data_IF_842142965983
#
_entry.id   IF_842142965983
#
_cell.length_a   1.000
_cell.length_b   1.000
_cell.length_c   1.000
_cell.angle_alpha   90.00
_cell.angle_beta   90.00
_cell.angle_gamma   90.00
#
_symmetry.space_group_name_H-M   'P 1'
#
loop_
_entity.id
_entity.type
_entity.pdbx_description
1 polymer ?
#
# COMPACT_ATOMS: atom_id res chain seq x y z
N UNK A 1 -4.34 -17.86 20.74
CA UNK A 1 -3.05 -17.11 21.10
C UNK A 1 -3.09 -15.66 21.13
N UNK A 2 -2.98 -15.21 22.17
CA UNK A 2 -3.06 -13.32 22.45
C UNK A 2 -1.71 -13.08 22.34
N UNK A 3 -1.86 -12.47 21.08
CA UNK A 3 -0.82 -11.21 20.62
C UNK A 3 -0.96 -9.90 20.44
N UNK A 4 0.12 -8.95 21.48
CA UNK A 4 -0.02 -7.78 21.17
C UNK A 4 0.89 -7.17 20.46
N UNK A 5 1.18 -5.91 19.86
CA UNK A 5 1.51 -5.22 18.83
C UNK A 5 1.70 -3.38 19.28
N UNK A 6 2.52 -3.60 19.97
CA UNK A 6 3.00 -2.11 20.07
C UNK A 6 3.80 -1.14 18.68
N UNK A 7 2.68 -0.17 18.33
CA UNK A 7 3.22 0.66 17.25
C UNK A 7 2.75 2.16 17.72
N UNK A 8 3.29 2.50 18.24
CA UNK A 8 3.48 4.04 18.64
C UNK A 8 3.71 5.22 17.73
N UNK A 9 4.53 4.69 16.50
CA UNK A 9 5.32 5.88 15.72
C UNK A 9 4.25 6.73 14.66
N UNK A 10 4.77 7.15 13.86
CA UNK A 10 3.98 8.07 12.70
C UNK A 10 2.67 7.46 12.09
N UNK A 11 1.48 7.68 11.70
CA UNK A 11 0.33 7.01 10.94
C UNK A 11 1.14 6.51 9.93
N UNK A 12 2.55 6.63 8.90
CA UNK A 12 3.01 6.59 7.84
C UNK A 12 3.84 4.88 8.46
N UNK A 13 4.13 5.06 9.78
CA UNK A 13 5.05 4.07 10.32
C UNK A 13 4.12 2.98 10.75
N UNK A 14 2.97 3.28 11.13
CA UNK A 14 1.60 2.35 11.49
C UNK A 14 1.16 2.02 9.84
N UNK A 15 1.08 2.42 9.09
CA UNK A 15 0.49 1.88 7.45
C UNK A 15 1.42 1.02 6.86
N UNK A 16 2.53 1.20 7.21
CA UNK A 16 3.60 -0.11 6.55
C UNK A 16 3.83 -0.80 7.33
N UNK A 17 3.17 -0.96 8.78
CA UNK A 17 3.51 -2.03 9.85
C UNK A 17 2.52 -2.77 9.34
N UNK A 18 1.27 -2.55 8.88
CA UNK A 18 0.31 -3.50 8.48
C UNK A 18 0.03 -4.67 8.02
N UNK A 19 1.51 -4.71 6.99
CA UNK A 19 1.84 -6.62 6.25
C UNK A 19 2.14 -7.49 7.49
N UNK A 20 2.49 -7.06 8.78
CA UNK A 20 2.94 -7.63 9.67
C UNK A 20 2.31 -8.44 9.95
N UNK A 21 0.74 -7.92 9.89
CA UNK A 21 -0.21 -8.72 10.14
C UNK A 21 -1.17 -10.15 9.50
N UNK A 22 -0.36 -10.04 8.08
CA UNK A 22 -0.34 -11.48 7.32
C UNK A 22 0.42 -12.25 7.80
N UNK A 23 2.12 -12.12 8.18
CA UNK A 23 3.01 -13.00 8.31
C UNK A 23 2.37 -13.70 10.00
N UNK A 24 2.20 -13.00 11.03
CA UNK A 24 1.71 -13.54 12.03
C UNK A 24 0.28 -14.02 11.45
N UNK A 25 -0.74 -14.33 10.91
CA UNK A 25 -1.69 -15.26 10.64
C UNK A 25 -1.31 -16.36 10.05
N UNK A 26 -0.14 -16.22 9.27
CA UNK A 26 0.42 -17.44 8.58
C UNK A 26 1.09 -18.26 9.19
N UNK A 27 2.29 -17.57 10.35
CA UNK A 27 2.46 -18.45 11.88
C UNK A 27 1.40 -18.54 12.73
N UNK A 28 0.28 -17.99 13.12
CA UNK A 28 -0.21 -18.20 14.28
C UNK A 28 -1.89 -17.83 13.85
N UNK A 29 -2.50 -18.94 12.88
CA UNK A 29 -3.58 -18.79 12.03
C UNK A 29 -4.75 -18.09 12.95
N UNK A 30 -4.99 -19.02 14.15
CA UNK A 30 -5.99 -18.83 14.99
C UNK A 30 -5.43 -17.69 16.26
N UNK A 31 -4.75 -16.99 16.53
CA UNK A 31 -4.37 -15.54 16.99
C UNK A 31 -5.53 -14.40 17.19
N UNK A 32 -5.49 -14.26 18.68
CA UNK A 32 -6.69 -13.10 18.48
C UNK A 32 -5.34 -11.50 18.76
N UNK A 33 -5.17 -11.25 17.98
CA UNK A 33 -4.74 -10.12 17.90
C UNK A 33 -5.11 -8.19 18.61
N UNK A 34 -4.03 -7.96 19.69
CA UNK A 34 -4.53 -6.52 20.09
C UNK A 34 -3.61 -5.38 19.60
N UNK A 35 -4.16 -4.42 18.67
CA UNK A 35 -2.98 -3.01 18.22
C UNK A 35 -2.56 -2.60 19.46
N UNK A 36 -1.68 -1.74 19.94
CA UNK A 36 -1.58 -0.90 20.78
C UNK A 36 -1.13 0.54 20.30
N UNK A 37 -1.50 1.71 20.00
CA UNK A 37 -1.57 2.62 18.88
C UNK A 37 -1.80 3.84 19.68
N UNK A 38 -0.85 5.64 18.89
CA UNK A 38 -1.64 6.52 19.61
C UNK A 38 -3.06 6.66 18.96
N UNK A 39 -3.99 7.38 19.53
CA UNK A 39 -5.32 7.52 19.44
C UNK A 39 -5.57 8.35 17.63
N UNK A 40 -4.92 8.88 17.19
CA UNK A 40 -4.24 9.46 15.73
C UNK A 40 -4.86 8.24 14.52
N UNK A 41 -4.11 7.14 14.97
CA UNK A 41 -4.16 6.30 13.93
C UNK A 41 -5.01 5.00 14.39
N UNK A 42 -5.95 5.14 15.39
CA UNK A 42 -7.09 4.50 15.83
C UNK A 42 -7.64 3.63 14.32
N UNK A 43 -8.08 4.70 13.59
CA UNK A 43 -8.91 4.45 12.29
C UNK A 43 -8.41 3.75 11.12
N UNK A 44 -6.81 3.79 10.99
CA UNK A 44 -6.01 3.12 10.37
C UNK A 44 -6.09 1.33 10.26
N UNK A 45 -5.64 1.30 11.63
CA UNK A 45 -5.81 0.03 12.68
C UNK A 45 -6.73 -0.60 12.32
N UNK A 46 -8.11 0.21 12.27
CA UNK A 46 -9.53 -0.40 11.81
C UNK A 46 -10.20 -0.80 10.87
N UNK A 47 -9.11 -0.36 9.65
CA UNK A 47 -9.28 -0.77 8.16
C UNK A 47 -8.74 -2.90 8.11
N UNK A 48 -7.73 -3.57 9.23
CA UNK A 48 -7.67 -3.92 9.04
C UNK A 48 -8.39 -5.53 9.85
N UNK A 49 -9.16 -6.42 9.18
CA UNK A 49 -9.89 -7.48 9.84
C UNK A 49 -8.90 -7.68 10.88
N UNK A 50 -7.81 -8.11 10.80
CA UNK A 50 -6.58 -8.91 11.57
C UNK A 50 -6.96 -8.65 12.78
N UNK A 51 -7.30 -7.20 13.00
CA UNK A 51 -7.21 -6.85 14.63
C UNK A 51 -8.23 -6.76 15.05
N UNK A 52 -8.44 -8.03 16.37
CA UNK A 52 -9.75 -7.46 17.10
C UNK A 52 -9.78 -6.66 18.04
N UNK A 53 -8.92 -5.99 18.67
CA UNK A 53 -9.12 -5.14 19.88
C UNK A 53 -7.81 -3.82 19.38
N UNK A 54 -8.31 -2.63 19.46
CA UNK A 54 -7.15 -1.78 19.75
C UNK A 54 -6.92 -1.09 20.98
N UNK A 55 -5.95 -0.40 21.22
CA UNK A 55 -5.95 0.34 22.63
C UNK A 55 -5.01 1.30 21.86
N UNK A 56 -5.82 2.59 22.31
CA UNK A 56 -5.18 3.67 22.25
C UNK A 56 -4.73 4.86 23.58
N UNK A 57 -3.40 5.02 23.63
CA UNK A 57 -2.70 6.12 24.46
C UNK A 57 -3.78 6.98 24.62
N UNK A 58 -3.93 7.40 26.20
CA UNK A 58 -3.36 6.62 27.31
C UNK A 58 -3.66 5.24 27.82
N UNK A 59 -2.81 4.34 27.68
CA UNK A 59 -3.53 3.05 28.15
C UNK A 59 -3.92 3.16 29.34
N UNK A 60 -5.44 2.79 29.92
CA UNK A 60 -5.99 2.85 30.86
C UNK A 60 -5.75 1.79 32.03
N UNK A 61 -5.84 1.99 33.00
CA UNK A 61 -5.25 1.22 34.38
C UNK A 61 -6.04 -0.29 34.12
N UNK A 62 -7.11 -0.34 33.51
CA UNK A 62 -7.69 -1.79 33.54
C UNK A 62 -7.23 -2.76 32.09
N UNK A 63 -6.61 -1.98 31.10
CA UNK A 63 -5.67 -2.47 30.09
C UNK A 63 -4.43 -2.59 30.27
N UNK A 64 -3.77 -2.01 31.38
CA UNK A 64 -2.02 -2.33 31.66
C UNK A 64 -2.32 -3.73 32.38
N UNK A 65 -3.26 -4.27 32.42
CA UNK A 65 -3.43 -5.65 33.40
C UNK A 65 -3.77 -6.98 32.14
N UNK A 66 -3.93 -6.34 30.85
CA UNK A 66 -3.88 -7.56 30.19
C UNK A 66 -2.85 -8.20 29.98
N UNK A 67 -2.63 -9.52 29.47
CA UNK A 67 -1.92 -10.29 29.75
C UNK A 67 -1.48 -11.02 28.28
N UNK A 68 -0.59 -11.07 27.41
CA UNK A 68 0.00 -11.61 26.66
C UNK A 68 0.35 -12.98 26.17
N UNK A 69 0.44 -13.97 25.36
CA UNK A 69 1.19 -14.93 25.08
C UNK A 69 2.94 -14.44 24.48
N UNK A 70 2.30 -13.50 23.06
CA UNK A 70 3.54 -12.89 22.96
C UNK A 70 2.81 -11.23 22.43
N UNK A 71 4.25 -10.67 23.02
CA UNK A 71 4.27 -9.26 22.70
C UNK A 71 5.23 -8.99 21.84
N UNK A 72 4.86 -8.23 20.66
CA UNK A 72 5.48 -7.59 19.46
C UNK A 72 5.85 -5.90 19.71
N UNK A 73 7.00 -4.91 20.16
CA UNK A 73 6.95 -4.32 20.12
C UNK A 73 7.95 -3.90 18.92
N UNK A 74 7.55 -2.93 17.87
CA UNK A 74 7.99 -2.87 17.03
C UNK A 74 8.02 -1.43 16.61
N UNK A 75 8.26 -0.37 18.08
CA UNK A 75 8.83 1.38 17.88
C UNK A 75 10.07 1.21 18.71
N UNK A 76 10.60 2.27 18.35
CA UNK A 76 11.63 2.51 19.32
C UNK A 76 11.84 3.71 20.60
N UNK A 77 10.34 4.65 20.01
CA UNK A 77 10.36 5.66 20.57
C UNK A 77 9.99 5.40 22.14
N UNK A 78 10.68 6.15 22.85
CA UNK A 78 10.66 5.76 24.60
C UNK A 78 9.60 5.25 24.98
N UNK A 79 8.60 6.29 24.86
CA UNK A 79 6.86 5.53 25.52
C UNK A 79 6.42 4.44 24.82
N UNK A 80 6.53 3.76 23.59
CA UNK A 80 6.51 2.55 23.39
C UNK A 80 7.29 1.42 23.60
N UNK A 81 8.76 1.67 24.34
CA UNK A 81 9.41 0.78 24.57
C UNK A 81 9.85 0.58 25.98
N UNK A 82 9.38 1.69 26.76
CA UNK A 82 8.83 1.63 28.24
C UNK A 82 7.47 0.82 28.34
N UNK A 83 6.71 1.13 27.64
CA UNK A 83 5.58 -0.05 27.55
C UNK A 83 5.61 -1.52 27.54
N UNK A 84 6.29 -1.71 26.37
CA UNK A 84 6.99 -2.91 26.07
C UNK A 84 7.41 -3.58 27.52
N UNK A 85 8.37 -2.81 28.27
CA UNK A 85 8.79 -3.19 29.11
C UNK A 85 7.91 -3.64 30.12
N UNK A 86 7.02 -2.97 30.45
CA UNK A 86 6.04 -3.04 31.96
C UNK A 86 4.63 -4.02 31.71
N UNK A 87 4.22 -4.39 30.30
CA UNK A 87 3.09 -4.90 29.82
C UNK A 87 3.46 -6.64 30.53
N UNK A 88 2.31 -7.14 30.77
CA UNK A 88 2.61 -8.35 31.30
C UNK A 88 2.57 -9.44 29.68
N UNK A 89 3.79 -9.97 29.05
CA UNK A 89 3.48 -11.40 28.08
C UNK A 89 5.05 -12.58 28.90
N UNK A 90 4.38 -13.65 28.32
CA UNK A 90 5.11 -14.56 28.22
C UNK A 90 6.21 -14.88 27.27
N UNK A 91 6.40 -14.06 26.25
CA UNK A 91 7.38 -14.00 25.17
C UNK A 91 7.43 -12.36 24.81
N UNK A 92 8.56 -11.64 24.57
CA UNK A 92 8.71 -10.22 23.80
C UNK A 92 9.12 -10.33 22.76
N UNK A 93 9.31 -10.35 21.86
CA UNK A 93 10.02 -9.23 21.04
C UNK A 93 9.70 -8.19 20.04
N UNK A 94 11.14 -7.78 19.67
CA UNK A 94 11.33 -6.45 18.94
C UNK A 94 12.07 -5.39 20.34
N UNK A 95 11.69 -3.96 20.46
CA UNK A 95 12.36 -3.45 20.89
C UNK A 95 12.03 -3.15 23.08
N UNK A 96 12.58 -2.42 23.37
CA UNK A 96 12.86 -2.07 24.66
C UNK A 96 13.79 -1.52 25.77
N UNK A 97 13.23 -0.37 26.68
CA UNK A 97 14.30 0.37 27.49
C UNK A 97 14.53 -0.26 28.47
N UNK A 98 16.55 -0.15 28.23
CA UNK A 98 17.51 -0.83 29.16
C UNK A 98 17.96 0.56 29.15
N UNK A 99 17.42 1.32 31.36
CA UNK A 99 18.06 2.46 31.18
C UNK A 99 17.69 3.51 30.65
N UNK A 100 18.67 4.63 30.22
CA UNK A 100 18.10 5.43 29.03
C UNK A 100 18.12 5.13 27.46
N UNK A 101 18.67 3.88 27.58
CA UNK A 101 19.06 3.34 26.10
C UNK A 101 18.25 2.05 25.16
N UNK A 102 17.80 2.47 24.12
CA UNK A 102 16.94 1.48 23.41
C UNK A 102 17.34 0.21 23.16
N UNK A 103 17.22 -1.26 23.23
CA UNK A 103 17.72 -2.46 23.24
C UNK A 103 16.88 -3.38 22.46
N UNK A 104 17.46 -4.73 21.89
CA UNK A 104 16.46 -5.54 21.39
C UNK A 104 16.36 -7.12 22.29
N UNK A 105 14.83 -7.43 22.37
CA UNK A 105 14.52 -8.49 23.22
C UNK A 105 15.58 -9.99 22.21
N UNK A 106 15.45 -9.59 21.14
CA UNK A 106 16.22 -10.58 20.39
C UNK A 106 16.80 -10.21 18.86
N UNK A 107 17.63 -10.69 18.66
CA UNK A 107 18.71 -11.15 17.18
C UNK A 107 18.00 -10.37 16.14
N UNK A 108 17.59 -10.71 15.57
CA UNK A 108 16.05 -10.54 14.87
C UNK A 108 15.70 -8.94 14.63
N UNK A 109 16.03 -8.12 15.61
CA UNK A 109 15.70 -6.81 15.71
C UNK A 109 16.69 -6.03 16.36
N UNK A 110 18.36 -6.72 16.33
CA UNK A 110 19.07 -5.73 16.36
C UNK A 110 19.59 -5.38 14.84
N UNK A 111 19.92 -5.54 14.01
CA UNK A 111 19.74 -4.85 12.76
C UNK A 111 19.38 -3.86 12.40
N UNK A 112 18.08 -3.81 12.97
CA UNK A 112 16.80 -2.21 12.83
C UNK A 112 17.70 -1.41 13.49
N UNK A 113 18.15 -1.73 15.11
CA UNK A 113 18.78 -0.58 15.78
C UNK A 113 20.40 -0.36 15.44
N UNK A 114 21.16 -1.20 14.98
CA UNK A 114 22.63 -1.05 14.40
C UNK A 114 22.25 0.10 13.47
N UNK A 115 21.34 0.14 12.62
CA UNK A 115 20.69 0.93 11.47
C UNK A 115 20.86 2.39 12.12
N UNK A 116 20.36 2.43 12.98
CA UNK A 116 19.83 4.07 13.58
C UNK A 116 21.36 4.11 14.28
N UNK A 117 22.43 3.48 14.88
CA UNK A 117 23.73 4.00 15.81
C UNK A 117 25.22 4.11 14.66
N UNK A 118 24.72 3.25 13.98
CA UNK A 118 25.82 2.76 12.88
C UNK A 118 25.75 3.60 11.32
N UNK A 119 26.10 4.78 11.11
CA UNK A 119 26.22 5.27 9.74
C UNK A 119 26.17 4.55 8.42
N UNK A 120 27.84 3.68 9.22
CA UNK A 120 28.17 2.65 8.08
C UNK A 120 27.06 1.45 7.58
N UNK A 121 26.76 0.73 8.32
CA UNK A 121 25.26 0.08 7.91
C UNK A 121 24.25 0.97 7.94
N UNK A 122 23.73 1.68 8.09
CA UNK A 122 22.82 2.65 7.73
C UNK A 122 23.09 2.69 6.56
N UNK A 123 24.11 3.15 5.80
CA UNK A 123 24.08 3.26 4.26
C UNK A 123 24.26 2.04 3.80
N UNK A 124 25.03 0.79 3.92
CA UNK A 124 24.88 -0.30 3.56
C UNK A 124 23.78 -0.76 3.28
N UNK A 125 23.26 -0.36 4.27
CA UNK A 125 21.29 -1.18 4.80
C UNK A 125 21.03 -1.33 2.79
N UNK A 126 20.53 -2.92 2.59
CA UNK A 126 19.65 -2.66 1.52
C UNK A 126 18.21 -3.84 1.80
N UNK A 127 17.94 -3.83 3.07
CA UNK A 127 16.75 -4.17 3.79
C UNK A 127 15.85 -3.26 3.78
N UNK A 128 14.31 -3.35 3.21
CA UNK A 128 13.29 -2.96 3.60
C UNK A 128 13.07 -2.58 4.98
N UNK A 129 12.08 -1.63 5.47
CA UNK A 129 11.30 -1.69 6.69
C UNK A 129 10.80 -2.82 6.82
N UNK A 130 10.36 -2.79 6.26
CA UNK A 130 9.13 -4.57 6.55
C UNK A 130 10.39 -5.94 6.70
N UNK A 131 10.93 -6.27 5.73
CA UNK A 131 11.89 -6.93 5.97
C UNK A 131 12.81 -6.88 7.56
N UNK A 132 12.69 -5.76 7.82
CA UNK A 132 13.53 -5.40 9.22
C UNK A 132 12.65 -5.66 10.44
N UNK A 133 11.04 -5.39 9.81
CA UNK A 133 9.89 -5.61 11.04
C UNK A 133 9.74 -7.19 11.35
N UNK A 134 10.19 -7.87 10.03
CA UNK A 134 9.66 -9.39 9.83
C UNK A 134 10.69 -10.00 10.87
N UNK A 135 12.00 -9.61 10.63
CA UNK A 135 13.12 -10.01 11.51
C UNK A 135 13.06 -10.15 12.68
N UNK A 136 12.67 -8.52 13.13
CA UNK A 136 12.47 -8.16 14.50
C UNK A 136 11.04 -9.27 15.36
N UNK A 137 9.96 -9.47 14.32
CA UNK A 137 9.02 -10.06 14.75
C UNK A 137 9.42 -11.56 14.56
N UNK A 138 10.38 -12.14 14.44
CA UNK A 138 10.91 -13.60 13.88
C UNK A 138 9.85 -13.98 13.37
N UNK A 139 9.69 -13.36 11.82
CA UNK A 139 8.30 -14.19 10.83
C UNK A 139 9.14 -14.09 9.85
N UNK A 140 8.83 -14.81 9.11
CA UNK A 140 9.77 -14.99 7.41
C UNK A 140 8.82 -13.94 6.93
N UNK A 141 9.50 -12.89 5.83
CA UNK A 141 9.33 -12.25 5.23
C UNK A 141 9.36 -12.74 3.64
N UNK A 142 8.05 -13.05 3.25
CA UNK A 142 7.70 -13.36 1.58
C UNK A 142 6.84 -11.92 0.65
N UNK A 143 7.58 -10.92 1.21
CA UNK A 143 6.80 -9.68 0.01
C UNK A 143 5.19 -9.74 0.45
N UNK A 144 4.92 -9.66 1.44
CA UNK A 144 3.11 -10.02 2.43
C UNK A 144 3.09 -8.29 2.41
N UNK A 145 1.68 -8.00 1.75
CA UNK A 145 1.52 -6.54 1.52
C UNK A 145 0.06 -6.80 1.81
N UNK A 146 -0.13 -5.66 2.92
CA UNK A 146 -1.84 -5.40 3.56
C UNK A 146 -2.44 -4.15 2.88
N UNK A 147 -3.29 -4.43 1.61
CA UNK A 147 -3.87 -3.22 0.90
C UNK A 147 -4.94 -3.17 1.61
N UNK A 148 -5.42 -1.39 2.05
CA UNK A 148 -6.55 -0.87 2.56
C UNK A 148 -7.59 -1.25 1.76
N UNK A 149 -9.15 -1.55 2.17
CA UNK A 149 -10.41 -1.89 1.18
C UNK A 149 -11.06 -0.48 1.81
N UNK A 150 -10.79 0.36 1.34
CA UNK A 150 -12.54 1.39 1.38
C UNK A 150 -14.20 0.57 1.08
N UNK A 151 -14.75 1.22 1.95
CA UNK A 151 -16.32 0.68 2.09
C UNK A 151 -16.88 1.47 0.84
N UNK A 152 -18.22 1.29 0.72
CA UNK A 152 -18.64 2.48 -0.55
C UNK A 152 -19.10 3.60 0.42
N UNK A 153 -19.49 3.68 0.93
CA UNK A 153 -19.62 4.85 1.85
C UNK A 153 -18.41 5.97 2.68
N UNK A 154 -17.16 5.23 2.55
CA UNK A 154 -16.14 5.75 2.58
C UNK A 154 -15.29 6.52 1.03
N UNK A 155 -16.05 6.10 0.26
CA UNK A 155 -15.13 6.37 -1.29
C UNK A 155 -16.71 7.42 -1.43
N UNK A 156 -17.80 7.80 -1.11
CA UNK A 156 -18.67 8.88 -1.54
C UNK A 156 -18.09 10.44 -1.19
N UNK A 157 -17.10 10.91 -0.34
CA UNK A 157 -16.51 12.06 -0.04
C UNK A 157 -15.77 12.51 -1.43
N UNK A 158 -14.49 11.38 -2.24
CA UNK A 158 -14.28 11.74 -3.46
C UNK A 158 -14.79 11.63 -4.04
N UNK A 159 -15.80 10.92 -4.38
CA UNK A 159 -16.61 10.94 -5.20
C UNK A 159 -17.74 12.05 -6.10
N UNK A 160 -18.55 12.50 -4.16
CA UNK A 160 -18.78 14.28 -4.35
C UNK A 160 -17.84 15.35 -4.71
N UNK A 161 -16.76 15.00 -4.37
CA UNK A 161 -15.55 15.76 -4.58
C UNK A 161 -15.00 16.00 -6.18
N UNK A 162 -15.11 14.96 -7.23
CA UNK A 162 -15.11 14.69 -8.48
C UNK A 162 -16.22 14.62 -9.27
N UNK A 163 -17.23 15.43 -8.39
CA UNK A 163 -18.16 15.16 -9.38
C UNK A 163 -18.93 17.16 -9.16
N UNK A 164 -18.28 17.36 -7.97
CA UNK A 164 -18.51 18.99 -7.88
C UNK A 164 -17.68 19.99 -8.63
N UNK A 165 -16.35 19.31 -8.36
CA UNK A 165 -15.53 19.58 -9.39
C UNK A 165 -15.10 19.21 -10.97
N UNK A 166 -16.00 18.45 -11.67
CA UNK A 166 -16.63 18.02 -13.06
C UNK A 166 -15.11 17.23 -13.29
N UNK A 167 -14.13 16.51 -12.46
CA UNK A 167 -13.20 15.97 -12.62
C UNK A 167 -13.90 14.32 -12.90
N UNK A 168 -13.26 14.54 -14.21
CA UNK A 168 -13.07 12.50 -14.58
C UNK A 168 -11.75 12.49 -15.20
N UNK A 169 -11.61 11.31 -15.94
CA UNK A 169 -10.36 10.55 -16.54
C UNK A 169 -8.62 10.69 -15.49
N UNK A 170 -7.98 10.84 -15.97
CA UNK A 170 -6.44 11.00 -15.38
C UNK A 170 -5.76 11.83 -14.29
N UNK A 171 -6.61 11.16 -13.26
CA UNK A 171 -6.26 12.20 -11.76
C UNK A 171 -4.70 11.60 -11.11
N UNK A 172 -3.72 13.14 -11.15
CA UNK A 172 -2.34 12.79 -10.70
C UNK A 172 -2.67 13.32 -9.20
N UNK A 173 -2.32 12.77 -8.21
CA UNK A 173 -2.80 13.06 -6.87
C UNK A 173 -0.83 13.55 -6.60
N UNK A 174 -0.49 14.90 -6.31
CA UNK A 174 0.95 15.18 -6.02
C UNK A 174 0.39 15.78 -4.18
N UNK A 175 1.29 15.03 -3.16
CA UNK A 175 1.30 15.54 -2.18
C UNK A 175 2.10 16.10 -1.79
N UNK A 176 2.30 17.64 -1.24
CA UNK A 176 3.44 18.49 -1.18
C UNK A 176 4.04 18.75 0.10
N UNK A 177 3.67 17.85 1.00
CA UNK A 177 4.39 18.46 2.24
C UNK A 177 5.29 17.08 2.62
N UNK A 178 6.15 17.19 3.92
CA UNK A 178 6.87 15.95 4.50
C UNK A 178 7.45 16.37 5.85
N UNK A 179 7.39 15.55 6.58
CA UNK A 179 8.09 15.91 8.69
C UNK A 179 8.84 16.88 8.39
N UNK A 180 8.71 17.87 9.02
CA UNK A 180 9.86 18.58 9.64
C UNK A 180 10.84 18.31 10.11
N UNK A 181 10.79 17.02 10.75
CA UNK A 181 11.81 16.41 10.91
C UNK A 181 12.84 16.01 10.32
N UNK A 182 12.71 16.27 8.44
CA UNK A 182 13.21 16.09 7.63
C UNK A 182 13.08 17.11 6.43
N UNK A 183 13.32 18.01 6.41
CA UNK A 183 12.87 18.88 5.81
C UNK A 183 13.65 18.94 4.37
N UNK A 184 14.41 18.70 3.69
CA UNK A 184 14.84 17.55 2.25
C UNK A 184 14.34 16.93 1.91
N UNK A 185 12.40 16.56 2.47
CA UNK A 185 11.99 15.65 1.30
C UNK A 185 10.71 15.88 0.76
N UNK A 186 10.98 17.29 0.61
CA UNK A 186 9.95 18.02 0.02
C UNK A 186 10.38 18.52 -1.57
N UNK A 187 9.79 18.20 -2.01
CA UNK A 187 10.17 19.02 -3.85
C UNK A 187 10.49 20.42 -4.07
N UNK A 188 11.06 20.83 -4.95
CA UNK A 188 11.45 21.81 -4.72
C UNK A 188 10.03 22.91 -5.28
N UNK A 189 9.89 23.82 -4.88
CA UNK A 189 9.03 24.83 -5.77
C UNK A 189 8.87 24.91 -7.02
N UNK A 190 10.02 25.12 -7.79
CA UNK A 190 9.90 25.84 -9.29
C UNK A 190 10.07 24.24 -10.08
N UNK A 191 10.76 23.39 -9.51
CA UNK A 191 10.46 21.81 -10.53
C UNK A 191 8.52 21.27 -10.19
N UNK A 192 8.12 21.47 -8.78
CA UNK A 192 6.85 21.42 -8.88
C UNK A 192 5.99 22.07 -10.12
N UNK A 193 5.47 23.44 -9.66
CA UNK A 193 5.19 24.57 -10.55
C UNK A 193 5.45 24.09 -11.90
N UNK A 194 6.76 23.99 -12.63
CA UNK A 194 7.26 23.68 -14.49
C UNK A 194 6.60 22.33 -14.85
N UNK A 195 6.80 20.98 -13.53
CA UNK A 195 5.89 19.61 -13.76
C UNK A 195 4.46 20.05 -13.89
N UNK A 196 3.62 20.56 -12.90
CA UNK A 196 2.32 20.71 -13.49
C UNK A 196 1.79 21.63 -14.76
N UNK A 197 2.88 22.47 -15.01
CA UNK A 197 2.72 23.40 -16.38
C UNK A 197 2.61 21.98 -17.53
N UNK A 198 4.01 21.12 -17.86
CA UNK A 198 4.11 19.63 -18.42
C UNK A 198 3.04 19.13 -18.50
N UNK A 199 2.54 18.71 -16.90
CA UNK A 199 1.41 17.88 -17.11
C UNK A 199 0.12 18.30 -17.34
N UNK A 200 -0.05 19.51 -17.18
CA UNK A 200 -1.34 20.03 -18.01
C UNK A 200 -0.75 20.32 -19.33
N UNK A 201 -0.23 20.48 -20.00
CA UNK A 201 0.09 20.64 -21.48
C UNK A 201 -0.18 18.91 -22.00
N UNK A 202 -0.28 17.59 -21.46
CA UNK A 202 -0.50 16.74 -21.71
C UNK A 202 -2.17 16.07 -21.23
N UNK A 203 -3.22 16.88 -20.82
CA UNK A 203 -4.18 16.87 -20.25
C UNK A 203 -3.95 15.91 -19.13
N UNK A 204 -2.99 15.97 -18.04
CA UNK A 204 -3.46 15.26 -17.02
C UNK A 204 -4.01 16.17 -15.96
N UNK A 205 -4.96 15.62 -15.03
CA UNK A 205 -5.48 16.54 -14.22
C UNK A 205 -4.51 16.28 -12.79
N UNK A 206 -4.78 17.65 -12.21
CA UNK A 206 -3.73 17.34 -11.17
C UNK A 206 -4.37 18.28 -9.41
N UNK A 207 -4.52 16.77 -8.58
CA UNK A 207 -5.10 17.10 -7.38
C UNK A 207 -3.84 17.28 -6.50
N UNK A 208 -3.68 18.18 -5.89
CA UNK A 208 -2.42 18.75 -4.79
C UNK A 208 -3.30 18.20 -3.80
N UNK A 209 -2.35 17.58 -3.18
CA UNK A 209 -2.67 16.78 -1.12
C UNK A 209 -1.90 17.25 -0.55
N UNK A 210 -2.40 18.08 0.53
CA UNK A 210 -1.85 18.59 1.74
C UNK A 210 -2.37 17.93 3.58
N UNK A 211 -1.42 18.07 4.17
CA UNK A 211 -1.87 18.05 5.79
C UNK A 211 -2.06 19.43 6.28
N UNK A 212 -2.48 19.14 7.56
CA UNK A 212 -3.07 20.33 7.91
C UNK A 212 -1.23 21.39 8.46
N UNK A 213 -0.38 20.59 8.58
CA UNK A 213 1.07 21.61 8.50
C UNK A 213 1.64 22.42 7.42
N UNK A 214 0.66 22.05 5.72
CA UNK A 214 1.09 22.62 4.76
C UNK A 214 0.05 23.37 4.10
N UNK A 215 -1.16 23.48 5.09
CA UNK A 215 -2.39 24.88 4.61
C UNK A 215 -1.56 25.94 3.66
N UNK A 216 -0.67 26.75 4.75
CA UNK A 216 0.25 27.82 3.98
C UNK A 216 0.48 27.78 3.07
N UNK A 217 1.38 26.53 2.55
CA UNK A 217 2.31 26.43 1.62
C UNK A 217 1.65 25.80 0.14
N UNK A 218 0.29 25.32 0.14
CA UNK A 218 -0.64 24.86 -0.69
C UNK A 218 -1.59 25.84 -0.98
N UNK A 219 -2.01 27.08 -0.48
CA UNK A 219 -2.63 28.17 -1.32
C UNK A 219 -1.40 28.91 -1.23
N UNK A 220 -0.08 29.20 -1.00
CA UNK A 220 0.64 29.63 -1.93
C UNK A 220 1.27 29.06 -3.33
N UNK A 221 1.11 27.95 -3.66
CA UNK A 221 1.20 27.34 -4.64
C UNK A 221 -0.14 27.46 -5.55
N UNK A 222 -1.40 27.41 -4.70
CA UNK A 222 -2.13 27.22 -6.02
C UNK A 222 -2.66 28.67 -6.27
N UNK A 223 -2.04 29.44 -5.58
CA UNK A 223 -2.22 31.03 -6.17
C UNK A 223 -1.25 31.12 -7.01
N UNK A 224 0.20 30.60 -7.40
CA UNK A 224 0.83 30.74 -8.05
C UNK A 224 0.09 29.92 -9.56
N UNK A 225 0.12 28.85 -9.32
CA UNK A 225 -1.01 28.33 -10.55
C UNK A 225 -1.91 28.76 -11.61
N UNK A 226 -3.12 29.27 -10.25
CA UNK A 226 -4.11 30.67 -11.08
C UNK A 226 -3.58 31.63 -11.92
N UNK A 227 -2.61 31.49 -10.99
CA UNK A 227 -1.91 33.14 -11.93
C UNK A 227 -1.68 32.75 -13.58
N UNK A 228 -1.29 31.76 -13.36
CA UNK A 228 -0.65 30.88 -14.69
C UNK A 228 -1.85 30.39 -15.45
N UNK A 229 -2.99 30.76 -15.78
CA UNK A 229 -4.14 30.05 -15.78
C UNK A 229 -4.05 28.78 -15.91
N UNK A 230 -4.06 27.79 -14.93
CA UNK A 230 -3.63 26.51 -14.80
C UNK A 230 -4.35 25.93 -14.16
N UNK A 231 -5.24 25.04 -14.39
CA UNK A 231 -6.49 24.15 -13.87
C UNK A 231 -5.92 23.33 -12.65
N UNK A 232 -5.70 23.38 -11.45
CA UNK A 232 -5.86 22.24 -10.63
C UNK A 232 -6.54 22.08 -9.39
N UNK A 233 -7.11 20.82 -8.48
CA UNK A 233 -8.12 20.87 -7.80
C UNK A 233 -6.54 20.43 -6.25
N UNK A 234 -7.82 21.12 -5.48
CA UNK A 234 -6.92 20.75 -3.77
C UNK A 234 -7.93 20.07 -3.01
N UNK A 235 -7.40 19.30 -1.74
CA UNK A 235 -8.58 18.83 -1.04
C UNK A 235 -8.05 19.86 -0.31
N UNK A 236 -8.93 19.44 1.18
CA UNK A 236 -9.04 20.14 2.50
C UNK A 236 -7.98 19.61 3.30
N UNK A 237 -7.17 20.39 3.71
CA UNK A 237 -6.03 20.01 4.42
C UNK A 237 -6.12 19.59 5.83
N UNK A 238 -7.59 19.98 5.93
CA UNK A 238 -7.97 18.84 7.10
C UNK A 238 -8.89 17.73 7.05
N UNK A 239 -8.64 17.04 6.00
CA UNK A 239 -9.73 15.66 5.64
C UNK A 239 -9.58 15.04 6.93
N UNK A 240 -10.70 14.29 7.41
CA UNK A 240 -10.20 12.75 7.74
C UNK A 240 -9.00 12.07 7.12
N UNK A 241 -8.97 10.88 8.16
CA UNK A 241 -7.99 10.07 7.43
C UNK A 241 -8.95 9.30 6.34
N UNK A 242 -10.11 9.12 6.62
CA UNK A 242 -11.21 8.41 5.41
C UNK A 242 -11.10 8.70 4.29
N UNK A 243 -11.57 10.26 4.76
CA UNK A 243 -11.97 11.63 3.78
C UNK A 243 -10.19 11.67 2.25
N UNK A 244 -9.41 11.61 3.20
CA UNK A 244 -7.77 11.92 2.52
C UNK A 244 -7.61 10.14 1.84
N UNK A 245 -7.84 8.98 2.46
CA UNK A 245 -7.64 7.76 1.90
C UNK A 245 -8.71 7.44 0.63
N UNK A 246 -9.82 8.13 0.54
CA UNK A 246 -10.63 8.39 -0.58
C UNK A 246 -10.18 8.89 -1.87
N UNK A 247 -9.83 10.67 -1.39
CA UNK A 247 -9.36 11.09 -2.00
C UNK A 247 -7.82 10.45 -3.51
N UNK A 248 -6.93 9.65 -2.24
CA UNK A 248 -5.72 8.84 -2.98
C UNK A 248 -6.16 7.92 -3.06
N UNK A 249 -7.66 6.80 -3.45
CA UNK A 249 -7.71 5.59 -3.88
C UNK A 249 -8.39 6.42 -5.70
N UNK A 250 -9.01 8.05 -5.43
CA UNK A 250 -9.52 7.93 -6.97
C UNK A 250 -8.33 8.68 -7.36
N UNK A 251 -7.29 8.89 -7.05
CA UNK A 251 -5.99 8.94 -8.32
C UNK A 251 -5.80 8.07 -9.23
N UNK A 252 -5.58 7.97 -10.39
CA UNK A 252 -4.52 7.02 -11.04
C UNK A 252 -3.20 6.75 -10.42
N UNK A 253 -2.73 7.68 -10.34
CA UNK A 253 -1.53 7.33 -10.14
C UNK A 253 -1.12 8.60 -8.59
N UNK A 254 -0.13 8.41 -7.92
CA UNK A 254 0.33 9.23 -6.96
C UNK A 254 1.77 9.54 -7.04
N UNK A 255 2.67 10.89 -6.83
CA UNK A 255 3.57 11.49 -6.50
C UNK A 255 3.76 11.90 -5.36
N UNK A 256 4.81 11.34 -4.59
CA UNK A 256 4.72 11.88 -3.28
C UNK A 256 6.56 11.41 -2.73
N UNK A 257 6.88 11.88 -2.10
CA UNK A 257 8.20 12.38 -0.98
C UNK A 257 7.91 10.73 -0.08
N UNK A 258 8.74 10.36 0.56
CA UNK A 258 8.84 9.34 1.60
C UNK A 258 8.10 10.14 2.85
N UNK A 259 6.73 9.91 2.94
CA UNK A 259 5.92 10.64 3.63
C UNK A 259 4.82 9.94 3.68
N UNK A 260 3.99 10.09 4.38
CA UNK A 260 2.22 8.93 4.93
C UNK A 260 1.63 9.33 3.91
N UNK A 261 1.17 9.97 2.84
CA UNK A 261 0.49 9.69 1.61
C UNK A 261 1.20 8.68 0.51
N UNK A 262 2.75 8.52 0.50
CA UNK A 262 3.14 7.78 -0.44
C UNK A 262 2.91 6.16 0.45
N UNK A 263 2.48 6.23 1.70
CA UNK A 263 2.42 4.63 2.28
C UNK A 263 0.80 3.96 2.33
N UNK A 264 -0.16 5.43 2.37
CA UNK A 264 -1.44 5.25 1.91
C UNK A 264 -1.27 4.83 0.48
N UNK A 265 -0.70 5.25 -0.15
CA UNK A 265 -0.66 5.22 -1.80
C UNK A 265 -0.35 3.66 -1.92
N UNK A 266 0.67 3.33 -1.88
CA UNK A 266 0.71 1.42 -1.72
C UNK A 266 0.17 0.99 -1.06
N UNK A 267 -0.42 1.11 0.17
CA UNK A 267 -1.85 0.62 1.15
C UNK A 267 -2.75 0.63 -0.25
N UNK A 268 -3.36 1.60 -0.89
CA UNK A 268 -4.49 1.43 -1.39
C UNK A 268 -4.19 1.03 -2.80
N UNK A 269 -3.03 0.61 -3.15
CA UNK A 269 -2.72 -0.58 -4.30
C UNK A 269 -2.27 0.94 -5.57
N UNK A 270 -1.82 2.25 -5.01
CA UNK A 270 -2.39 2.84 -6.61
C UNK A 270 -0.50 2.73 -6.55
N UNK A 271 -0.25 2.83 -8.04
CA UNK A 271 0.80 3.46 -8.75
C UNK A 271 1.92 4.94 -8.35
N UNK A 272 2.45 5.02 -7.68
CA UNK A 272 3.61 5.48 -7.12
C UNK A 272 4.73 6.33 -7.69
N UNK A 273 5.05 7.55 -7.64
CA UNK A 273 6.09 7.70 -8.02
C UNK A 273 6.92 8.65 -6.82
N UNK A 274 7.81 7.87 -6.30
CA UNK A 274 8.29 8.37 -5.02
C UNK A 274 9.87 9.32 -5.25
N UNK A 275 9.39 10.29 -4.83
CA UNK A 275 10.66 11.14 -4.85
C UNK A 275 11.60 11.11 -3.71
N UNK A 276 12.56 10.62 -3.90
CA UNK A 276 13.72 10.59 -2.64
C UNK A 276 14.91 11.95 -2.22
N UNK A 277 14.99 12.22 -1.87
CA UNK A 277 16.23 13.26 -1.49
C UNK A 277 16.77 13.19 -0.57
N UNK A 278 16.93 12.81 0.99
CA UNK A 278 17.28 12.73 1.69
C UNK A 278 16.75 11.53 2.78
N UNK A 279 16.19 10.63 2.25
CA UNK A 279 16.12 9.49 2.59
C UNK A 279 16.37 7.97 1.78
N UNK A 280 17.03 6.94 2.45
CA UNK A 280 17.11 6.23 1.22
C UNK A 280 16.18 5.53 0.95
N UNK A 281 15.97 5.12 -0.89
CA UNK A 281 14.82 4.34 -1.18
C UNK A 281 14.92 2.79 -0.87
N UNK A 282 15.90 1.60 -0.24
CA UNK A 282 16.09 0.78 0.45
C UNK A 282 14.95 0.36 1.11
N UNK A 283 14.98 0.93 2.24
CA UNK A 283 13.85 1.28 3.45
C UNK A 283 13.03 0.95 2.65
N UNK A 284 12.43 1.21 1.87
CA UNK A 284 10.73 1.22 1.44
C UNK A 284 10.61 0.38 0.63
N UNK A 285 9.75 -0.72 0.74
CA UNK A 285 8.76 -1.83 0.06
C UNK A 285 8.06 -1.12 -1.17
N UNK A 286 8.49 -1.48 -2.01
CA UNK A 286 7.65 -1.09 -3.41
C UNK A 286 6.72 -1.55 -3.83
N UNK A 287 6.51 -3.24 -3.49
CA UNK A 287 5.06 -3.89 -3.52
C UNK A 287 4.58 -4.20 -5.27
N UNK A 288 5.81 -3.81 -6.29
CA UNK A 288 5.78 -3.45 -7.16
C UNK A 288 5.04 -2.31 -7.97
N UNK A 289 4.57 -1.19 -6.70
CA UNK A 289 3.77 0.25 -7.17
C UNK A 289 4.16 0.92 -7.12
N UNK A 290 5.58 1.35 -6.68
CA UNK A 290 6.29 2.14 -6.82
C UNK A 290 7.59 2.48 -7.67
N UNK A 291 7.26 3.60 -8.37
CA UNK A 291 9.09 3.86 -9.33
C UNK A 291 9.45 4.75 -8.46
N UNK A 292 10.81 4.10 -7.86
CA UNK A 292 11.64 5.20 -7.23
C UNK A 292 12.44 6.45 -8.09
N UNK A 293 12.28 7.54 -7.99
CA UNK A 293 13.43 8.54 -8.75
C UNK A 293 14.02 9.06 -7.30
N UNK A 294 15.58 8.85 -7.27
CA UNK A 294 16.32 9.40 -6.35
C UNK A 294 17.05 10.45 -6.45
N UNK A 295 17.64 11.34 -5.63
CA UNK A 295 18.76 12.55 -5.91
C UNK A 295 19.86 12.04 -6.27
N UNK A 296 20.78 12.46 -7.73
CA UNK A 296 21.94 11.98 -7.90
C UNK A 296 23.13 12.21 -6.54
N UNK A 297 23.02 13.20 -6.01
CA UNK A 297 23.37 13.71 -4.54
C UNK A 297 22.78 13.08 -2.91
N UNK A 298 22.15 12.00 -2.81
CA UNK A 298 21.72 11.89 -1.78
C UNK A 298 22.51 10.96 -0.72
N UNK A 299 23.93 10.28 -0.65
CA UNK A 299 24.49 10.26 0.05
C UNK A 299 25.63 11.35 -0.10
N UNK A 300 25.76 12.25 -0.13
CA UNK A 300 26.20 13.36 -0.41
C UNK A 300 25.85 14.04 1.63
N UNK A 301 24.48 13.59 1.76
CA UNK A 301 23.99 13.92 2.79
C UNK A 301 23.16 13.00 4.22
N UNK A 302 22.75 11.89 3.15
CA UNK A 302 22.72 10.79 4.03
C UNK A 302 23.50 9.89 5.00
N UNK A 303 23.65 9.42 6.04
CA UNK A 303 22.26 9.86 6.85
C UNK A 303 22.78 11.39 7.44
N UNK A 304 24.17 11.31 7.83
CA UNK A 304 24.37 12.58 9.07
C UNK A 304 23.53 13.64 8.55
N UNK A 305 23.27 14.52 7.68
CA UNK A 305 22.88 15.48 7.34
C UNK A 305 21.15 15.30 6.93
N UNK A 306 20.11 14.44 6.89
CA UNK A 306 18.86 14.20 6.81
C UNK A 306 18.15 15.34 7.46
N UNK A 307 18.25 15.83 8.43
CA UNK A 307 17.41 16.88 9.15
C UNK A 307 17.98 18.03 9.04
N UNK A 308 18.73 18.35 8.41
CA UNK A 308 19.38 19.41 7.50
C UNK A 308 18.68 20.32 5.82
N UNK A 309 18.16 21.04 6.02
CA UNK A 309 17.86 21.49 4.51
C UNK A 309 18.24 21.99 3.50
N UNK A 310 18.47 21.07 2.47
CA UNK A 310 19.44 21.37 1.50
C UNK A 310 18.58 21.51 -0.02
N UNK A 311 18.67 23.10 -0.42
CA UNK A 311 18.15 23.35 -1.53
C UNK A 311 18.67 22.12 -3.24
N UNK A 312 19.78 22.42 -3.18
CA UNK A 312 20.53 21.29 -3.73
C UNK A 312 19.70 20.11 -3.89
N UNK A 313 19.54 19.08 -2.95
CA UNK A 313 18.80 18.10 -2.76
C UNK A 313 17.49 18.45 -3.26
N UNK A 314 16.85 19.21 -3.36
CA UNK A 314 14.98 19.54 -3.71
C UNK A 314 14.89 19.72 -4.59
N UNK A 315 16.00 20.08 -5.54
CA UNK A 315 16.19 20.62 -6.69
C UNK A 315 16.05 19.88 -7.47
N UNK A 316 17.09 18.52 -6.97
CA UNK A 316 18.16 17.45 -8.02
C UNK A 316 17.02 16.58 -8.60
N UNK A 317 15.77 16.16 -8.25
CA UNK A 317 15.21 16.07 -8.97
C UNK A 317 14.49 16.54 -10.55
N UNK A 318 14.46 16.58 -11.48
CA UNK A 318 13.60 17.39 -12.55
C UNK A 318 12.73 17.52 -12.79
N UNK A 319 11.57 17.78 -13.27
CA UNK A 319 10.22 18.08 -13.70
C UNK A 319 10.09 17.19 -14.86
N UNK A 320 10.80 16.87 -15.67
CA UNK A 320 10.56 16.16 -17.18
C UNK A 320 11.03 14.83 -16.61
N UNK A 321 12.20 14.28 -15.90
CA UNK A 321 12.44 13.15 -15.02
C UNK A 321 11.09 12.36 -14.31
N UNK A 322 10.08 13.37 -13.91
CA UNK A 322 8.92 13.19 -13.43
C UNK A 322 7.87 12.84 -14.43
N UNK A 323 7.88 13.68 -15.24
CA UNK A 323 7.02 13.85 -16.58
C UNK A 323 7.17 12.00 -17.01
N UNK A 324 8.80 11.99 -17.34
CA UNK A 324 9.06 10.58 -18.06
C UNK A 324 8.75 9.72 -17.26
N UNK A 325 9.09 9.34 -15.66
CA UNK A 325 8.20 8.21 -14.87
C UNK A 325 6.82 8.27 -14.68
N UNK A 326 6.38 9.61 -14.92
CA UNK A 326 4.80 9.57 -15.46
C UNK A 326 4.09 8.98 -16.32
N UNK A 327 4.99 8.88 -17.83
CA UNK A 327 4.68 8.20 -19.02
C UNK A 327 5.00 7.20 -19.19
N UNK A 328 6.34 6.35 -18.57
CA UNK A 328 6.88 5.22 -18.79
C UNK A 328 5.70 3.94 -17.92
N UNK A 329 4.69 4.58 -16.93
CA UNK A 329 4.51 3.56 -16.07
C UNK A 329 2.82 3.19 -17.01
N UNK A 330 2.78 2.01 -17.88
CA UNK A 330 1.56 1.39 -18.57
C UNK A 330 1.38 0.83 -17.36
N UNK A 331 -0.35 0.90 -17.52
CA UNK A 331 -0.92 0.24 -16.42
C UNK A 331 -2.50 -0.61 -17.07
N UNK A 332 -1.82 -1.91 -17.29
CA UNK A 332 -2.92 -2.90 -17.75
C UNK A 332 -3.54 -3.45 -17.00
N UNK A 333 -4.96 -2.98 -16.82
CA UNK A 333 -6.07 -3.30 -16.14
C UNK A 333 -6.66 -4.65 -16.32
N UNK A 334 -6.50 -5.31 -14.97
CA UNK A 334 -7.07 -6.98 -15.81
C UNK A 334 -8.20 -7.54 -14.25
N UNK A 335 -9.28 -8.02 -14.98
CA UNK A 335 -10.78 -8.85 -14.51
C UNK A 335 -10.63 -9.97 -14.36
N UNK A 336 -10.60 -10.64 -12.79
CA UNK A 336 -10.88 -12.27 -12.63
C UNK A 336 -12.30 -12.31 -12.27
N UNK A 337 -13.01 -13.71 -12.70
CA UNK A 337 -14.20 -14.07 -11.93
C UNK A 337 -14.06 -15.12 -11.39
N UNK A 338 -14.30 -14.72 -9.88
CA UNK A 338 -14.21 -16.52 -8.67
C UNK A 338 -15.90 -16.77 -8.79
N UNK A 339 -16.27 -17.83 -9.80
CA UNK A 339 -17.21 -18.60 -10.10
C UNK A 339 -17.10 -19.83 -8.87
N UNK A 340 -17.96 -19.92 -7.94
CA UNK A 340 -18.48 -20.18 -7.07
C UNK A 340 -19.26 -21.90 -7.27
N UNK A 341 -19.27 -23.12 -7.44
CA UNK A 341 -19.95 -24.18 -7.01
C UNK A 341 -20.25 -25.18 -5.82
N UNK A 342 -20.56 -25.57 -5.55
CA UNK A 342 -21.01 -25.60 -3.89
C UNK A 342 -19.46 -25.33 -3.20
N UNK A 343 -18.77 -26.32 -2.32
CA UNK A 343 -17.39 -25.57 -2.36
C UNK A 343 -16.13 -25.51 -3.20
N UNK A 344 -16.52 -25.34 -4.32
CA UNK A 344 -15.28 -25.38 -5.32
C UNK A 344 -15.39 -24.08 -6.20
N UNK A 345 -14.45 -23.53 -6.61
CA UNK A 345 -13.94 -23.08 -7.28
C UNK A 345 -13.31 -23.14 -9.10
N UNK A 346 -14.19 -22.92 -10.04
CA UNK A 346 -13.43 -22.68 -11.50
C UNK A 346 -12.50 -22.16 -11.42
N UNK A 347 -11.21 -22.85 -12.01
CA UNK A 347 -10.05 -22.47 -12.24
C UNK A 347 -9.60 -22.97 -13.59
N UNK A 348 -8.55 -22.19 -14.08
CA UNK A 348 -8.55 -22.61 -15.68
C UNK A 348 -7.39 -22.58 -15.67
N UNK A 349 -6.38 -23.57 -16.78
CA UNK A 349 -4.51 -23.67 -16.58
C UNK A 349 -4.72 -22.93 -18.05
N UNK A 350 -3.54 -21.75 -17.73
CA UNK A 350 -3.40 -21.00 -18.95
C UNK A 350 -2.38 -21.74 -20.19
N UNK A 351 -2.77 -21.16 -21.52
CA UNK A 351 -1.96 -21.81 -22.45
C UNK A 351 -0.87 -20.80 -23.31
N UNK A 352 -1.52 -19.28 -22.64
CA UNK A 352 -0.05 -18.62 -23.50
C UNK A 352 -0.61 -17.43 -22.34
N UNK A 353 0.66 -16.40 -22.80
CA UNK A 353 0.82 -15.46 -21.64
C UNK A 353 1.38 -15.47 -20.36
N UNK A 354 1.07 -14.33 -19.65
CA UNK A 354 1.61 -14.66 -18.47
C UNK A 354 1.14 -15.81 -17.78
N UNK A 355 2.37 -16.03 -16.96
CA UNK A 355 1.87 -17.68 -15.87
C UNK A 355 1.34 -18.73 -16.76
N UNK A 356 1.66 -18.73 -18.12
CA UNK A 356 1.77 -20.34 -19.04
C UNK A 356 1.83 -21.20 -18.11
N UNK A 357 0.62 -22.11 -18.23
CA UNK A 357 1.21 -23.71 -17.57
C UNK A 357 0.40 -23.47 -16.18
N UNK A 358 -0.02 -22.10 -15.59
CA UNK A 358 -0.59 -21.89 -14.06
C UNK A 358 -2.15 -22.38 -14.26
N UNK A 359 -2.50 -22.74 -12.81
CA UNK A 359 -3.93 -22.58 -13.02
C UNK A 359 -4.06 -20.97 -12.26
N UNK A 360 -5.02 -20.51 -12.32
CA UNK A 360 -5.71 -19.11 -12.28
C UNK A 360 -7.18 -19.19 -12.56
N UNK A 361 -7.63 -17.84 -12.11
CA UNK A 361 -9.19 -17.13 -12.15
C UNK A 361 -9.38 -17.44 -13.75
N UNK A 362 -10.55 -17.38 -14.08
CA UNK A 362 -11.10 -17.08 -15.56
C UNK A 362 -10.80 -15.17 -15.63
N UNK A 363 -10.64 -15.78 -16.86
CA UNK A 363 -10.76 -13.94 -16.61
C UNK A 363 -9.16 -12.71 -17.75
N UNK A 364 -9.22 -11.87 -17.82
CA UNK A 364 -8.30 -11.44 -18.74
C UNK A 364 -8.40 -9.92 -18.54
N UNK A 365 -7.60 -9.14 -19.71
CA UNK A 365 -7.17 -7.58 -19.63
C UNK A 365 -8.07 -6.50 -20.14
N UNK A 366 -8.67 -5.71 -19.41
CA UNK A 366 -9.79 -4.79 -19.64
C UNK A 366 -9.26 -3.93 -20.41
N UNK A 367 -10.15 -4.34 -21.95
CA UNK A 367 -9.97 -3.46 -22.81
C UNK A 367 -10.50 -1.39 -22.38
N UNK A 368 -10.36 -1.10 -23.30
CA UNK A 368 -10.30 0.73 -23.35
C UNK A 368 -11.48 0.85 -23.85
N UNK A 369 -12.13 2.14 -22.20
CA UNK A 369 -13.52 1.91 -22.33
C UNK A 369 -14.33 1.20 -21.31
N UNK A 370 -14.00 -0.36 -21.44
CA UNK A 370 -14.79 -1.07 -20.73
C UNK A 370 -14.89 -1.02 -19.39
N UNK A 371 -16.50 -1.73 -19.28
CA UNK A 371 -17.16 -1.67 -17.51
C UNK A 371 -16.17 -2.81 -17.25
N UNK A 372 -16.34 -2.80 -16.00
CA UNK A 372 -15.74 -4.31 -15.04
C UNK A 372 -16.62 -5.25 -15.69
N UNK A 373 -17.78 -5.45 -15.68
CA UNK A 373 -18.73 -5.98 -16.23
C UNK A 373 -18.82 -6.69 -17.40
N UNK A 374 -18.73 -5.43 -18.37
CA UNK A 374 -18.48 -6.13 -19.88
C UNK A 374 -17.22 -6.94 -19.58
N UNK A 375 -16.44 -6.37 -19.45
CA UNK A 375 -15.09 -6.97 -19.51
C UNK A 375 -14.97 -8.73 -18.72
N UNK A 376 -15.66 -8.81 -17.74
CA UNK A 376 -15.64 -10.19 -17.27
C UNK A 376 -16.88 -10.90 -17.93
N UNK A 377 -17.82 -10.32 -18.95
CA UNK A 377 -18.89 -11.31 -19.38
C UNK A 377 -18.12 -11.62 -20.79
N UNK A 378 -16.82 -10.73 -21.31
CA UNK A 378 -16.26 -10.48 -22.57
C UNK A 378 -15.39 -11.89 -22.36
N UNK A 379 -14.35 -11.66 -21.41
CA UNK A 379 -13.69 -12.80 -21.11
C UNK A 379 -14.29 -14.39 -20.55
N UNK A 380 -15.48 -14.08 -19.94
CA UNK A 380 -15.83 -15.50 -19.49
C UNK A 380 -16.52 -16.27 -20.67
N UNK A 381 -17.09 -15.25 -21.53
CA UNK A 381 -17.45 -15.99 -22.64
C UNK A 381 -16.79 -16.11 -23.74
N UNK A 382 -15.53 -15.77 -23.91
CA UNK A 382 -14.47 -15.83 -24.70
C UNK A 382 -13.60 -17.02 -24.76
N UNK A 383 -13.10 -17.15 -23.44
CA UNK A 383 -12.21 -18.39 -22.67
C UNK A 383 -12.69 -19.60 -22.68
N UNK A 384 -14.67 -19.44 -22.23
CA UNK A 384 -15.04 -20.46 -21.40
C UNK A 384 -16.23 -21.25 -22.00
N UNK A 385 -17.34 -19.96 -22.85
CA UNK A 385 -18.41 -19.75 -23.28
C UNK A 385 -19.69 -19.62 -22.22
N UNK A 386 -19.05 -19.48 -20.88
CA UNK A 386 -19.64 -18.75 -19.57
C UNK A 386 -20.53 -17.47 -20.20
N UNK A 387 -21.68 -17.47 -19.40
CA UNK A 387 -22.52 -16.13 -19.35
C UNK A 387 -22.89 -15.71 -18.04
N UNK A 388 -21.80 -14.51 -17.99
CA UNK A 388 -22.03 -14.11 -16.49
C UNK A 388 -23.42 -13.29 -16.25
N UNK A 389 -24.08 -13.49 -15.25
CA UNK A 389 -25.69 -12.85 -14.96
C UNK A 389 -25.23 -11.42 -14.02
N UNK A 390 -24.37 -11.54 -12.83
CA UNK A 390 -24.40 -10.38 -12.38
C UNK A 390 -22.82 -11.01 -11.59
N UNK A 391 -22.47 -9.37 -10.99
CA UNK A 391 -21.65 -9.29 -10.32
C UNK A 391 -21.86 -9.22 -8.55
N UNK A 392 -21.57 -9.76 -7.95
CA UNK A 392 -22.19 -9.83 -6.17
C UNK A 392 -21.22 -9.21 -6.11
N UNK A 393 -20.14 -9.13 -5.71
CA UNK A 393 -19.31 -8.46 -5.04
C UNK A 393 -17.64 -8.35 -5.37
N UNK A 394 -16.81 -7.61 -5.26
CA UNK A 394 -15.79 -7.42 -5.27
C UNK A 394 -14.98 -7.83 -4.05
N UNK A 395 -13.91 -9.02 -4.20
CA UNK A 395 -12.86 -9.74 -3.79
C UNK A 395 -11.39 -9.49 -3.08
N UNK A 396 -10.79 -9.28 -4.23
CA UNK A 396 -9.91 -8.52 -4.05
C UNK A 396 -9.13 -7.56 -5.06
N UNK A 397 -8.05 -6.72 -4.80
CA UNK A 397 -6.83 -5.80 -5.69
C UNK A 397 -5.54 -6.98 -5.55
N UNK A 398 -5.31 -6.96 -6.80
CA UNK A 398 -3.79 -6.82 -6.61
C UNK A 398 -2.96 -6.33 -7.37
N UNK A 399 -1.56 -6.69 -7.95
CA UNK A 399 -0.50 -5.76 -8.51
C UNK A 399 0.38 -6.34 -8.99
N UNK A 400 1.12 -6.97 -9.73
CA UNK A 400 2.67 -7.21 -10.66
C UNK A 400 3.14 -6.83 -11.45
N UNK A 401 4.67 -6.44 -11.70
CA UNK A 401 5.01 -6.16 -12.62
C UNK A 401 5.23 -6.81 -13.60
N UNK A 402 5.39 -6.40 -14.91
CA UNK A 402 5.32 -7.39 -16.17
C UNK A 402 7.22 -7.01 -16.59
N UNK A 403 7.42 -8.13 -17.44
CA UNK A 403 9.13 -7.90 -17.20
C UNK A 403 9.12 -6.59 -18.45
N UNK A 404 8.42 -6.37 -18.99
CA UNK A 404 8.45 -4.61 -19.31
C UNK A 404 8.64 -3.71 -18.94
N UNK A 405 8.63 -3.86 -17.29
CA UNK A 405 8.15 -3.03 -16.22
C UNK A 405 6.98 -1.98 -16.44
N UNK A 406 5.98 -2.66 -17.25
CA UNK A 406 4.37 -2.38 -16.44
C UNK A 406 4.10 -2.75 -15.95
N UNK A 407 2.67 -2.06 -15.17
CA UNK A 407 2.11 -2.86 -14.10
C UNK A 407 0.81 -2.90 -14.39
N UNK A 408 0.82 -4.40 -13.73
CA UNK A 408 -1.00 -5.10 -13.91
C UNK A 408 -1.22 -4.99 -12.84
N UNK A 409 -2.99 -4.31 -12.51
CA UNK A 409 -3.32 -4.08 -11.78
C UNK A 409 -4.92 -4.61 -12.05
N UNK A 410 -4.85 -5.76 -11.14
CA UNK A 410 -5.67 -7.17 -11.19
C UNK A 410 -7.16 -6.77 -10.00
N UNK A 411 -8.21 -7.33 -10.40
CA UNK A 411 -9.58 -6.81 -9.51
C UNK A 411 -10.00 -8.61 -9.62
N UNK A 412 -10.52 -9.03 -8.20
CA UNK A 412 -11.02 -10.20 -8.68
C UNK A 412 -13.10 -9.81 -8.01
N UNK A 413 -13.61 -10.78 -8.61
CA UNK A 413 -14.91 -10.43 -8.23
C UNK A 413 -16.05 -11.47 -8.01
N UNK A 414 -16.23 -12.06 -7.02
CA UNK A 414 -17.57 -12.83 -6.86
C UNK A 414 -18.66 -12.90 -7.97
N UNK A 415 -18.76 -13.28 -8.56
CA UNK A 415 -20.21 -13.08 -9.44
C UNK A 415 -20.79 -14.61 -9.87
N UNK A 416 -21.85 -14.29 -10.02
CA UNK A 416 -23.35 -15.74 -10.52
C UNK A 416 -22.89 -15.44 -12.10
N UNK A 417 -22.88 -16.82 -12.83
CA UNK A 417 -22.87 -16.99 -14.37
C UNK A 417 -23.53 -18.58 -14.25
N UNK A 418 -24.03 -18.63 -15.64
CA UNK A 418 -24.28 -19.58 -16.20
C UNK A 418 -23.42 -20.82 -16.18
N UNK A 419 -22.98 -21.79 -15.72
CA UNK A 419 -21.89 -22.62 -16.03
C UNK A 419 -21.99 -24.03 -16.70
N UNK A 420 -23.60 -24.31 -17.47
CA UNK A 420 -23.89 -25.44 -17.50
C UNK A 420 -23.37 -25.87 -19.06
N UNK A 421 -22.48 -25.73 -19.64
CA UNK A 421 -22.08 -25.81 -20.79
C UNK A 421 -20.80 -24.95 -21.29
N UNK A 422 -19.81 -25.22 -20.61
CA UNK A 422 -17.99 -24.62 -20.53
C UNK A 422 -17.68 -25.44 -22.04
N UNK A 423 -17.13 -24.25 -22.42
CA UNK A 423 -16.39 -24.86 -23.90
C UNK A 423 -15.31 -24.07 -23.76
N UNK A 424 -13.99 -24.58 -23.74
CA UNK A 424 -13.07 -23.90 -23.79
C UNK A 424 -12.33 -23.66 -24.77
N UNK A 425 -11.41 -22.47 -24.99
CA UNK A 425 -10.71 -22.37 -26.08
C UNK A 425 -9.71 -22.45 -25.98
N UNK A 426 -8.78 -21.66 -27.13
CA UNK A 426 -7.31 -22.09 -27.07
C UNK A 426 -6.29 -21.41 -26.19
N UNK A 427 -7.14 -20.45 -25.35
CA UNK A 427 -6.22 -19.75 -24.33
C UNK A 427 -6.19 -20.85 -23.04
N UNK A 428 -7.28 -21.54 -23.33
CA UNK A 428 -6.93 -23.07 -22.07
C UNK A 428 -6.83 -23.85 -21.94
N UNK A 429 -5.91 -24.25 -21.08
CA UNK A 429 -5.16 -25.76 -21.88
C UNK A 429 -6.44 -26.96 -20.89
N UNK A 430 -6.86 -26.31 -19.54
CA UNK A 430 -8.05 -27.69 -19.17
C UNK A 430 -8.57 -26.62 -18.46
N UNK A 431 -9.92 -26.70 -18.02
CA UNK A 431 -10.48 -26.12 -16.59
C UNK A 431 -11.18 -27.02 -15.17
N UNK A 432 -11.09 -26.55 -14.48
CA UNK A 432 -11.96 -27.90 -13.45
C UNK A 432 -12.27 -27.26 -11.51
N UNK A 433 -12.72 -27.81 -11.81
CA UNK A 433 -13.58 -27.23 -10.08
C UNK A 433 -12.47 -28.02 -8.57
N UNK A 434 -11.78 -26.72 -7.98
CA UNK A 434 -10.97 -27.00 -7.43
C UNK A 434 -11.30 -26.63 -5.93
N UNK A 435 -11.07 -27.30 -4.44
CA UNK A 435 -11.82 -26.69 -3.31
C UNK A 435 -10.54 -25.85 -2.83
N UNK A 436 -10.59 -24.94 -1.71
CA UNK A 436 -8.85 -24.60 -0.92
C UNK A 436 -8.01 -25.34 -0.69
N UNK A 437 -8.46 -26.67 -0.26
CA UNK A 437 -7.54 -27.05 0.39
C UNK A 437 -6.47 -28.12 -0.99
N UNK A 438 -7.47 -28.33 -2.27
CA UNK A 438 -6.47 -28.71 -3.45
C UNK A 438 -5.48 -27.75 -4.27
N UNK A 439 -6.01 -26.77 -3.66
CA UNK A 439 -4.91 -26.02 -4.06
C UNK A 439 -3.26 -25.81 -2.93
N UNK A 440 -3.37 -26.17 -1.68
CA UNK A 440 -2.03 -26.85 -1.31
C UNK A 440 -0.94 -27.27 -2.11
N UNK A 441 -1.38 -28.26 -3.19
CA UNK A 441 -0.77 -28.72 -4.28
C UNK A 441 -0.66 -28.71 -5.35
N UNK A 442 -1.39 -27.52 -6.17
CA UNK A 442 -1.92 -27.22 -6.93
C UNK A 442 -0.91 -26.10 -7.63
N UNK A 443 -0.31 -26.41 -8.92
CA UNK A 443 0.94 -25.27 -9.70
C UNK A 443 0.05 -23.99 -9.98
N UNK A 444 -0.30 -23.18 -8.88
CA UNK A 444 -0.98 -22.21 -9.12
C UNK A 444 -0.26 -20.60 -9.40
N UNK A 445 -1.24 -19.27 -10.02
CA UNK A 445 -0.71 -18.65 -9.42
C UNK A 445 -0.71 -17.66 -8.06
N UNK A 446 0.82 -17.42 -7.68
CA UNK A 446 0.63 -16.57 -6.81
C UNK A 446 -0.48 -15.47 -6.25
N UNK A 447 -0.43 -15.50 -5.22
CA UNK A 447 -1.99 -15.05 -4.37
C UNK A 447 -3.46 -15.28 -4.48
N UNK A 448 -3.67 -16.68 -5.35
CA UNK A 448 -4.89 -16.93 -6.12
C UNK A 448 -5.84 -17.73 -4.44
N UNK A 449 -4.41 -18.08 -3.55
CA UNK A 449 -5.35 -18.80 -2.32
C UNK A 449 -5.82 -17.51 -1.53
N UNK A 450 -5.43 -16.37 -1.26
CA UNK A 450 -5.86 -15.34 -0.79
C UNK A 450 -6.78 -14.56 -1.49
N UNK A 451 -6.96 -14.37 -2.84
CA UNK A 451 -8.51 -14.18 -3.34
C UNK A 451 -9.22 -14.87 -3.15
N UNK A 452 -9.31 -16.74 -2.90
CA UNK A 452 -10.80 -17.25 -2.82
C UNK A 452 -10.93 -17.45 -1.42
N UNK A 453 -10.24 -17.38 -0.76
CA UNK A 453 -10.33 -16.93 0.68
C UNK A 453 -11.29 -15.79 1.27
N UNK A 454 -11.43 -14.82 0.52
CA UNK A 454 -11.69 -13.49 0.47
C UNK A 454 -13.54 -13.28 0.22
N UNK A 455 -13.94 -14.71 -0.34
CA UNK A 455 -15.07 -14.87 -1.02
C UNK A 455 -15.89 -15.95 -0.15
N UNK A 456 -15.49 -16.51 1.14
CA UNK A 456 -16.27 -17.11 1.86
C UNK A 456 -17.04 -16.02 3.21
N UNK A 457 -16.47 -14.54 3.27
CA UNK A 457 -16.87 -14.01 4.35
C UNK A 457 -18.30 -13.15 3.78
#
# INVERSE_FOLDING_TARGET
>A
MKIGIIQLGAKGDVVRTLPILIGIREKYPDSEITWITKNECEEIIKTSPYVKKTITLPVESSEQSESFDLLLNLDIEDEATELAKNLNSEKKLGFYKEDDFVQAFNLGAEYYLNTLFDDETKKNNRKSYQEMMFEAAELIYKNQHHPIVLTEQEKEYAKDFMEINNIDGNVIGIHLGASSRWPSKVWHENNLIEFIEKASEKNYKILLLAGPNEENYLEKIKNILENKNLKIYTNNPLNTDKEFFSLIESCTKVISGDSFALHVALALNKPTIGLFFCTTPHELESYNLLKKLTSPIIYNFFPEKMDHYSEDLTKSISAQEVIDALDNTNITKVVNAIIKKDNKFLLIKRAEGIHDGKWALPGGVLESNETIFDGLKRELNEELNINLIKITRKIANYNYKREDNSLTKGQSYLVEANVSNIKKNHEVIEWDWFSIEDLETLDHIEGLDYELLGSFN
#
